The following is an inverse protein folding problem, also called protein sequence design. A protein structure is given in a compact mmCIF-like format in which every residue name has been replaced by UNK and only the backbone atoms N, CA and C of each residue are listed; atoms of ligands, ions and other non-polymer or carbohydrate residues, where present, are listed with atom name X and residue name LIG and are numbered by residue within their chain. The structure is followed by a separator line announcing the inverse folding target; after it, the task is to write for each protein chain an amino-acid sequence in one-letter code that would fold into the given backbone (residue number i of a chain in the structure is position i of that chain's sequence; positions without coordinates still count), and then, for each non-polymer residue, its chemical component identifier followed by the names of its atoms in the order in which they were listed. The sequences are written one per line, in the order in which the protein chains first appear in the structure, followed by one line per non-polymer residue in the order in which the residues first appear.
data_IF_623660311102
#
_entry.id   IF_623660311102
#
_cell.length_a   1.000
_cell.length_b   1.000
_cell.length_c   1.000
_cell.angle_alpha   90.00
_cell.angle_beta   90.00
_cell.angle_gamma   90.00
#
_symmetry.space_group_name_H-M   'P 1'
#
loop_
_entity.id
_entity.type
_entity.pdbx_description
1 polymer ?
#
# COMPACT_ATOMS: atom_id res chain seq x y z
N UNK A 1 -26.34 18.28 30.19
CA UNK A 1 -25.50 18.46 28.28
C UNK A 1 -24.17 19.00 28.66
N UNK A 2 -23.26 17.80 28.49
CA UNK A 2 -22.00 17.81 28.35
C UNK A 2 -21.14 17.98 27.26
N UNK A 3 -20.52 19.39 26.92
CA UNK A 3 -19.86 19.11 25.48
C UNK A 3 -18.51 18.69 26.00
N UNK A 4 -18.29 17.30 25.04
CA UNK A 4 -17.31 16.87 25.35
C UNK A 4 -16.59 17.14 23.81
N UNK A 5 -15.49 18.10 24.00
CA UNK A 5 -14.71 18.72 23.47
C UNK A 5 -13.34 17.65 22.50
N UNK A 6 -13.85 17.19 21.36
CA UNK A 6 -12.95 16.05 20.77
C UNK A 6 -11.82 16.53 19.83
N UNK A 7 -10.92 16.55 21.61
CA UNK A 7 -9.07 16.69 20.61
C UNK A 7 -8.85 16.11 19.20
N UNK A 8 -8.83 16.50 18.08
CA UNK A 8 -7.92 16.19 17.08
C UNK A 8 -6.89 16.58 16.66
N UNK A 9 -6.02 15.14 16.94
CA UNK A 9 -4.11 15.36 16.58
C UNK A 9 -4.30 15.77 15.49
N UNK A 10 -3.72 16.83 14.94
CA UNK A 10 -3.41 17.12 13.46
C UNK A 10 -1.92 17.28 13.47
N UNK A 11 -1.12 16.52 12.08
CA UNK A 11 0.28 16.73 11.86
C UNK A 11 0.42 18.06 11.17
N UNK A 12 0.93 19.32 12.04
CA UNK A 12 0.70 20.53 11.02
C UNK A 12 1.87 20.82 10.16
N UNK A 13 1.86 20.54 9.26
CA UNK A 13 3.10 21.15 8.29
C UNK A 13 2.84 22.76 8.37
N UNK A 14 3.91 23.26 8.31
CA UNK A 14 4.69 24.93 9.17
C UNK A 14 3.70 25.60 7.96
N UNK A 15 2.69 26.64 8.93
CA UNK A 15 1.95 27.62 7.82
C UNK A 15 1.37 28.61 8.68
N UNK A 16 2.06 29.69 9.10
CA UNK A 16 1.83 30.73 9.63
C UNK A 16 0.30 31.12 10.46
N UNK A 17 0.09 31.39 11.56
CA UNK A 17 -1.26 31.66 11.60
C UNK A 17 -1.01 32.48 12.86
N UNK A 18 -1.99 33.96 11.91
CA UNK A 18 -2.05 35.23 12.68
C UNK A 18 -3.04 35.21 13.80
N UNK A 19 -2.70 35.47 15.07
CA UNK A 19 -3.52 35.67 16.26
C UNK A 19 -4.39 36.96 16.18
N UNK A 20 -5.34 37.01 16.35
CA UNK A 20 -6.64 37.98 16.46
C UNK A 20 -7.08 38.10 18.06
N UNK A 21 -6.79 39.61 18.10
CA UNK A 21 -7.43 40.13 19.61
C UNK A 21 -8.30 40.45 19.79
N UNK A 22 -9.23 39.77 20.74
CA UNK A 22 -10.26 40.21 21.27
C UNK A 22 -10.52 41.20 22.45
N UNK A 23 -11.05 42.48 22.48
CA UNK A 23 -11.29 43.28 23.84
C UNK A 23 -12.35 42.79 24.44
N UNK A 24 -12.54 42.91 25.75
CA UNK A 24 -13.75 43.06 26.85
C UNK A 24 -13.15 42.30 27.94
N UNK A 25 -12.71 42.38 28.98
CA UNK A 25 -12.82 41.51 30.60
C UNK A 25 -13.44 42.25 31.22
N UNK A 26 -14.74 42.04 31.84
CA UNK A 26 -15.02 42.51 33.06
C UNK A 26 -14.66 41.94 34.12
N UNK A 27 -13.99 42.82 35.40
CA UNK A 27 -12.91 42.81 36.34
C UNK A 27 -14.02 41.91 37.38
N UNK A 28 -13.74 40.51 37.85
CA UNK A 28 -14.21 39.44 38.59
C UNK A 28 -13.56 39.56 39.89
N UNK A 29 -14.33 39.81 41.18
CA UNK A 29 -14.10 39.64 42.31
C UNK A 29 -12.73 38.82 42.96
N UNK A 30 -11.73 39.48 43.47
CA UNK A 30 -10.92 38.96 43.77
C UNK A 30 -10.78 37.49 44.69
N UNK A 31 -9.88 36.29 44.35
CA UNK A 31 -10.31 35.31 44.35
C UNK A 31 -9.22 34.71 45.63
N UNK A 32 -10.25 34.09 47.25
CA UNK A 32 -9.74 33.60 48.09
C UNK A 32 -8.91 32.82 47.78
N UNK A 33 -7.44 32.51 48.79
CA UNK A 33 -6.35 31.49 49.38
C UNK A 33 -6.57 29.98 48.69
N UNK A 34 -7.69 29.31 48.72
CA UNK A 34 -8.12 28.43 48.31
C UNK A 34 -8.51 28.31 46.35
N UNK A 35 -8.84 29.16 45.86
CA UNK A 35 -9.32 29.65 44.57
C UNK A 35 -7.55 29.66 44.20
N UNK A 36 -6.94 30.60 44.51
CA UNK A 36 -5.80 30.55 43.87
C UNK A 36 -4.66 29.64 43.96
N UNK A 37 -4.28 28.94 44.98
CA UNK A 37 -4.01 27.06 45.03
C UNK A 37 -4.60 25.98 44.17
N UNK A 38 -6.08 26.26 43.98
CA UNK A 38 -6.97 25.37 42.74
C UNK A 38 -6.15 25.85 41.71
N UNK A 39 -6.66 27.02 41.75
CA UNK A 39 -6.08 27.84 39.60
C UNK A 39 -4.40 27.59 39.13
N UNK A 40 -3.94 27.43 40.58
CA UNK A 40 -2.40 27.17 40.47
C UNK A 40 -2.35 25.61 39.81
N UNK A 41 -3.06 25.27 40.70
CA UNK A 41 -2.75 23.44 40.23
C UNK A 41 -3.64 22.94 39.71
N UNK A 42 -4.85 23.90 39.18
CA UNK A 42 -5.38 23.38 37.04
C UNK A 42 -4.39 23.62 36.18
N UNK A 43 -3.50 25.26 36.24
CA UNK A 43 -2.92 25.70 35.85
C UNK A 43 -1.13 25.35 35.69
N UNK A 44 -0.58 23.94 36.51
CA UNK A 44 0.39 23.56 36.59
C UNK A 44 -0.05 22.25 35.70
N UNK A 45 -1.40 21.31 35.89
CA UNK A 45 -1.56 20.29 35.80
C UNK A 45 -1.74 20.75 33.68
N UNK A 46 -2.27 21.49 33.42
CA UNK A 46 -2.38 21.83 32.28
C UNK A 46 -1.08 22.33 31.30
N UNK A 47 -0.35 22.73 31.88
CA UNK A 47 1.12 23.66 31.61
C UNK A 47 1.77 21.83 31.24
N UNK A 48 1.71 20.95 32.26
CA UNK A 48 1.91 19.14 32.21
C UNK A 48 1.37 18.61 31.21
N UNK A 49 0.13 18.68 30.44
CA UNK A 49 -0.22 18.35 29.84
C UNK A 49 -0.04 18.83 28.64
N UNK A 50 0.23 19.98 28.38
CA UNK A 50 0.60 20.81 27.07
C UNK A 50 1.98 20.14 26.56
N UNK A 51 2.85 20.36 27.90
CA UNK A 51 4.41 19.67 28.00
C UNK A 51 4.76 18.10 27.64
N UNK A 52 3.69 17.06 27.83
CA UNK A 52 3.45 15.94 27.26
C UNK A 52 3.07 15.61 26.50
N UNK A 53 2.03 16.49 25.59
CA UNK A 53 1.58 16.82 23.99
C UNK A 53 2.58 17.15 23.40
N UNK A 54 3.52 18.12 23.85
CA UNK A 54 4.49 18.41 23.07
C UNK A 54 5.61 17.69 22.75
N UNK A 55 5.84 16.53 23.79
CA UNK A 55 7.26 15.90 23.50
C UNK A 55 6.73 14.28 22.89
N UNK A 56 5.31 14.06 23.18
CA UNK A 56 4.84 12.99 22.25
C UNK A 56 4.32 13.18 21.03
N UNK A 57 4.47 14.28 20.04
CA UNK A 57 4.81 15.54 18.89
C UNK A 57 6.14 15.16 18.67
N UNK A 58 7.21 15.72 19.31
CA UNK A 58 8.31 15.55 18.80
C UNK A 58 9.02 14.14 18.43
N UNK A 59 8.59 13.18 19.24
CA UNK A 59 9.04 11.88 19.93
C UNK A 59 8.45 10.97 18.63
N UNK A 60 7.34 11.40 17.84
CA UNK A 60 6.29 10.92 16.81
C UNK A 60 7.08 11.47 15.04
N UNK A 61 7.81 13.03 15.46
CA UNK A 61 8.47 13.47 14.44
C UNK A 61 10.01 12.88 14.02
N UNK A 62 10.65 12.24 15.28
CA UNK A 62 11.73 11.72 15.72
C UNK A 62 11.51 10.37 15.13
N UNK A 63 10.96 9.94 15.22
CA UNK A 63 10.47 8.30 14.75
C UNK A 63 10.39 8.18 14.03
N UNK A 64 9.68 9.55 12.39
CA UNK A 64 9.54 9.54 11.54
C UNK A 64 10.91 9.66 10.97
N UNK A 65 11.40 10.36 11.31
CA UNK A 65 13.15 11.01 10.91
C UNK A 65 13.74 9.37 10.99
N UNK A 66 13.78 8.85 12.04
CA UNK A 66 15.00 7.66 11.84
C UNK A 66 14.05 6.55 11.08
N UNK A 67 13.15 6.26 10.88
CA UNK A 67 12.44 5.62 9.94
C UNK A 67 12.62 5.79 8.05
N UNK A 68 12.89 7.19 7.99
CA UNK A 68 12.94 7.74 6.79
C UNK A 68 14.24 7.76 6.17
N UNK A 69 15.36 7.99 6.95
CA UNK A 69 16.94 7.24 7.58
C UNK A 69 17.50 6.06 6.87
N UNK A 70 16.21 5.05 7.27
CA UNK A 70 16.22 4.07 6.99
C UNK A 70 15.28 3.28 5.70
N UNK A 71 15.41 4.49 4.92
CA UNK A 71 15.12 3.91 3.33
C UNK A 71 13.02 3.78 3.27
N UNK A 72 12.61 4.04 4.31
CA UNK A 72 11.08 3.62 4.08
C UNK A 72 10.21 4.82 3.57
N UNK A 73 9.26 4.38 2.61
CA UNK A 73 8.63 5.38 2.03
C UNK A 73 7.97 5.85 2.75
N UNK A 74 7.35 6.93 2.29
CA UNK A 74 6.41 8.13 3.04
C UNK A 74 5.01 7.17 3.50
N UNK A 75 4.28 7.00 2.49
CA UNK A 75 2.87 6.18 2.88
C UNK A 75 3.06 5.00 3.83
N UNK A 76 4.57 4.26 4.16
CA UNK A 76 4.94 3.61 5.04
C UNK A 76 5.00 4.09 6.07
N UNK A 77 5.91 5.71 6.30
CA UNK A 77 5.83 6.35 7.58
C UNK A 77 4.56 7.09 8.24
N UNK A 78 3.64 7.41 7.60
CA UNK A 78 2.52 7.33 8.00
C UNK A 78 1.43 5.60 8.30
N UNK A 79 1.63 4.93 7.97
CA UNK A 79 1.39 3.96 8.14
C UNK A 79 1.76 3.03 9.46
N UNK A 80 3.05 3.67 10.15
CA UNK A 80 3.82 3.55 10.95
C UNK A 80 2.97 3.94 12.47
N UNK A 81 2.91 5.43 12.00
CA UNK A 81 2.43 6.22 13.18
C UNK A 81 0.81 6.18 13.87
N UNK A 82 0.33 5.92 12.36
CA UNK A 82 -1.12 6.05 12.82
C UNK A 82 -2.13 5.05 13.50
N UNK A 83 -1.52 3.65 13.84
CA UNK A 83 -2.26 3.08 15.01
C UNK A 83 -1.82 3.76 16.47
N UNK A 84 -0.45 4.00 16.28
CA UNK A 84 -0.46 5.23 18.04
C UNK A 84 -0.87 6.08 17.69
N UNK A 85 -1.68 7.17 17.16
CA UNK A 85 -2.27 8.03 16.72
C UNK A 85 -3.88 7.83 17.40
N UNK A 86 -4.40 6.63 16.31
CA UNK A 86 -5.65 6.19 16.72
C UNK A 86 -5.90 5.55 18.14
N UNK A 87 -5.14 4.72 19.04
CA UNK A 87 -5.27 4.45 20.37
C UNK A 87 -5.45 4.98 21.04
N UNK A 88 -3.61 6.27 20.58
CA UNK A 88 -4.10 7.14 21.74
C UNK A 88 -5.22 7.99 22.17
N UNK A 89 -5.63 8.69 20.90
CA UNK A 89 -7.15 9.48 20.52
C UNK A 89 -7.92 8.91 21.03
N UNK A 90 -8.02 7.66 21.06
CA UNK A 90 -9.33 6.87 21.39
C UNK A 90 -9.54 6.92 22.86
N UNK A 91 -8.39 7.05 23.62
CA UNK A 91 -8.50 6.86 25.22
C UNK A 91 -8.11 8.16 25.83
N UNK A 92 -7.46 8.85 24.96
CA UNK A 92 -7.14 10.99 25.34
C UNK A 92 -5.87 10.36 26.30
N UNK A 93 -4.90 9.31 25.93
CA UNK A 93 -3.58 9.15 26.89
C UNK A 93 -2.58 9.45 26.16
N UNK A 94 -1.27 9.85 26.82
CA UNK A 94 -0.01 9.64 25.80
C UNK A 94 0.45 8.62 26.07
N UNK A 95 1.57 7.90 24.86
CA UNK A 95 1.64 6.45 24.74
C UNK A 95 2.43 5.72 26.34
N UNK A 96 2.55 6.70 27.02
CA UNK A 96 3.31 6.41 28.38
C UNK A 96 2.83 6.24 29.74
N UNK A 97 1.12 6.56 28.75
CA UNK A 97 0.21 6.48 30.25
C UNK A 97 -0.64 4.74 29.57
N UNK A 98 -0.45 4.46 28.08
CA UNK A 98 -1.29 3.38 27.64
C UNK A 98 -0.79 2.22 27.71
N UNK A 99 -1.51 1.02 28.66
CA UNK A 99 -1.70 -0.16 28.91
C UNK A 99 -2.44 -1.15 28.29
N UNK A 100 -1.38 -2.57 28.54
CA UNK A 100 -1.99 -3.35 28.06
C UNK A 100 -3.64 -4.02 28.32
N UNK A 101 -4.09 -3.96 28.80
CA UNK A 101 -5.82 -3.86 29.33
C UNK A 101 -6.14 -2.60 28.31
N UNK A 102 -5.88 -1.31 28.10
CA UNK A 102 -6.76 -0.39 27.09
C UNK A 102 -6.05 -1.05 25.35
N UNK A 103 -5.10 -1.42 25.86
CA UNK A 103 -4.85 -2.16 23.87
C UNK A 103 -5.81 -3.06 23.69
N UNK A 104 -5.93 -4.55 24.37
CA UNK A 104 -6.98 -5.62 24.45
C UNK A 104 -8.48 -5.26 24.52
N UNK A 105 -8.92 -4.09 25.30
CA UNK A 105 -10.11 -3.94 25.23
C UNK A 105 -10.51 -2.82 23.89
N UNK A 106 -9.19 -1.79 23.43
CA UNK A 106 -9.25 -1.65 22.30
C UNK A 106 -9.90 -2.65 20.92
N UNK A 107 -8.56 -3.93 20.76
CA UNK A 107 -8.56 -4.68 19.33
C UNK A 107 -9.60 -5.58 19.81
N UNK A 108 -10.33 -5.87 20.93
CA UNK A 108 -11.22 -6.22 21.69
C UNK A 108 -12.80 -5.96 21.05
N UNK A 109 -12.71 -4.68 21.19
CA UNK A 109 -13.51 -3.66 20.41
C UNK A 109 -13.89 -3.12 19.46
N UNK A 110 -13.49 -1.67 19.87
CA UNK A 110 -13.85 -0.86 18.67
C UNK A 110 -12.94 -1.11 17.58
N UNK A 111 -11.44 -1.87 17.46
CA UNK A 111 -10.59 -1.94 16.78
C UNK A 111 -10.56 -3.53 15.98
N UNK A 112 -11.35 -4.11 16.38
CA UNK A 112 -12.08 -5.32 15.89
C UNK A 112 -12.36 -5.60 14.79
N UNK A 113 -12.97 -4.18 14.12
CA UNK A 113 -13.41 -4.50 12.56
C UNK A 113 -12.45 -5.15 11.27
N UNK A 114 -11.49 -4.61 11.20
CA UNK A 114 -10.51 -5.19 10.58
C UNK A 114 -10.24 -6.57 10.70
N UNK A 115 -9.85 -7.19 9.41
CA UNK A 115 -9.21 -8.30 9.38
C UNK A 115 -8.23 -8.64 9.96
N UNK A 116 -8.27 -9.88 11.13
CA UNK A 116 -6.64 -10.26 11.76
C UNK A 116 -5.53 -10.04 11.55
N UNK A 117 -4.93 -9.80 10.13
CA UNK A 117 -3.88 -9.83 9.84
C UNK A 117 -3.51 -7.76 10.09
N UNK A 118 -4.60 -7.16 9.30
CA UNK A 118 -4.79 -6.12 9.83
C UNK A 118 -4.45 -5.52 11.38
N UNK A 119 -5.50 -6.17 11.83
CA UNK A 119 -5.27 -5.87 13.50
C UNK A 119 -3.62 -6.37 13.98
N UNK A 120 -2.99 -7.19 13.76
CA UNK A 120 -1.86 -8.18 13.84
C UNK A 120 -0.98 -6.90 13.35
N UNK A 121 -0.76 -6.17 12.29
CA UNK A 121 -0.01 -4.90 11.60
C UNK A 121 -0.14 -4.04 12.56
N UNK A 122 -1.77 -3.64 12.78
CA UNK A 122 -1.46 -2.44 13.60
C UNK A 122 -0.88 -2.58 15.40
N UNK A 123 -0.82 -3.55 15.70
CA UNK A 123 -0.12 -4.01 16.78
C UNK A 123 1.30 -4.41 16.85
N UNK A 124 2.04 -4.76 15.91
CA UNK A 124 3.19 -5.05 15.34
C UNK A 124 4.04 -3.17 15.34
N UNK A 125 3.38 -2.26 14.76
CA UNK A 125 3.55 -0.99 14.75
C UNK A 125 3.33 -0.45 15.91
N UNK A 126 2.18 -0.16 16.67
CA UNK A 126 2.81 0.20 18.62
C UNK A 126 3.90 -0.43 18.95
N UNK A 127 4.00 -1.41 18.64
CA UNK A 127 5.30 -2.61 19.33
C UNK A 127 6.68 -1.81 18.95
N UNK A 128 6.84 -1.55 17.95
CA UNK A 128 8.08 -0.60 17.27
C UNK A 128 8.04 0.20 17.61
N UNK A 129 7.29 1.28 17.88
CA UNK A 129 6.95 2.49 18.04
C UNK A 129 7.72 2.46 19.58
N UNK A 130 6.61 1.33 20.72
CA UNK A 130 7.51 1.93 22.03
C UNK A 130 9.33 1.07 22.24
N UNK A 131 9.61 0.47 21.33
CA UNK A 131 10.66 0.12 21.52
C UNK A 131 11.78 0.98 21.11
N UNK A 132 10.92 2.23 20.18
CA UNK A 132 12.13 3.17 19.78
C UNK A 132 11.64 4.32 21.35
N UNK A 133 10.61 4.74 21.46
CA UNK A 133 10.09 5.04 22.84
C UNK A 133 11.22 4.82 24.13
N UNK A 134 11.23 3.61 24.54
CA UNK A 134 12.04 2.63 25.19
C UNK A 134 13.91 3.26 25.29
N UNK A 135 14.13 3.10 23.92
CA UNK A 135 15.71 3.51 23.26
C UNK A 135 15.54 5.06 24.00
N UNK A 136 14.73 5.49 23.24
CA UNK A 136 15.57 6.77 23.11
C UNK A 136 14.59 8.15 24.24
N UNK A 137 14.17 7.57 24.49
CA UNK A 137 12.68 8.78 25.56
C UNK A 137 12.38 8.30 26.76
N UNK A 138 12.71 6.98 26.90
CA UNK A 138 12.48 6.47 28.32
C UNK A 138 13.12 7.38 29.66
N UNK A 139 14.37 8.09 29.93
CA UNK A 139 14.97 8.64 30.48
C UNK A 139 14.14 10.08 30.77
N UNK A 140 14.09 10.76 29.64
CA UNK A 140 13.74 11.88 29.46
C UNK A 140 12.05 12.16 30.18
N UNK A 141 10.92 10.81 29.11
CA UNK A 141 10.00 10.71 30.03
C UNK A 141 9.91 10.72 31.46
N UNK A 142 10.75 9.58 31.86
CA UNK A 142 10.84 9.50 33.65
C UNK A 142 11.32 10.75 34.12
N UNK A 143 11.68 11.53 33.76
CA UNK A 143 13.01 12.69 34.26
C UNK A 143 11.44 13.98 34.49
N UNK A 144 11.17 14.05 33.49
CA UNK A 144 9.86 14.96 33.42
C UNK A 144 8.59 14.73 33.84
N UNK A 145 8.09 13.76 33.80
CA UNK A 145 6.50 13.21 34.23
C UNK A 145 6.40 12.35 34.76
N UNK A 146 7.71 11.54 35.56
CA UNK A 146 7.77 10.91 36.24
C UNK A 146 6.65 9.21 35.73
N UNK A 147 6.26 9.13 34.45
CA UNK A 147 6.08 8.22 33.74
C UNK A 147 7.32 7.18 33.55
N UNK A 148 6.44 5.56 33.23
CA UNK A 148 7.71 4.92 32.85
C UNK A 148 7.27 4.11 31.65
N UNK A 149 7.89 4.25 30.53
CA UNK A 149 7.50 4.11 29.51
C UNK A 149 7.54 2.27 29.32
N UNK A 150 6.76 1.57 29.12
CA UNK A 150 6.60 0.43 28.80
C UNK A 150 5.85 -0.28 27.75
N UNK A 151 5.91 -1.21 26.83
CA UNK A 151 5.44 -1.73 25.83
C UNK A 151 3.77 -2.13 26.46
N UNK A 152 2.64 -1.78 25.53
CA UNK A 152 1.41 -2.49 25.89
C UNK A 152 1.36 -3.42 25.42
N UNK A 153 2.08 -4.01 24.19
CA UNK A 153 2.26 -5.61 23.79
C UNK A 153 3.17 -6.62 24.84
N UNK A 154 2.59 -7.09 25.02
CA UNK A 154 3.18 -8.28 25.73
C UNK A 154 2.78 -10.00 25.33
N UNK A 155 3.17 -11.09 25.77
CA UNK A 155 3.19 -12.43 25.43
C UNK A 155 1.87 -12.33 24.99
N UNK A 156 0.90 -11.91 25.84
CA UNK A 156 -0.42 -12.67 25.75
C UNK A 156 -1.65 -11.68 24.75
N UNK A 157 -0.97 -10.68 24.44
CA UNK A 157 -1.87 -9.82 23.12
C UNK A 157 -1.24 -9.97 21.78
N UNK A 158 -0.04 -10.05 21.94
CA UNK A 158 0.67 -10.04 20.35
C UNK A 158 0.43 -11.14 19.95
N UNK A 159 0.17 -10.81 18.47
CA UNK A 159 -0.88 -11.50 17.35
C UNK A 159 0.07 -13.05 17.03
N UNK A 160 -0.43 -13.70 17.67
CA UNK A 160 0.43 -15.29 16.79
C UNK A 160 -0.02 -14.83 15.24
N UNK A 161 1.59 -15.40 13.97
CA UNK A 161 0.38 -15.76 12.80
C UNK A 161 0.34 -17.22 12.84
N UNK A 162 -0.97 -17.13 12.09
CA UNK A 162 -1.55 -18.19 12.13
C UNK A 162 -1.31 -19.24 10.91
N UNK A 163 -0.86 -18.71 9.95
CA UNK A 163 0.21 -19.37 8.76
C UNK A 163 -1.70 -19.13 7.59
N UNK A 164 -2.27 -18.08 8.16
CA UNK A 164 -3.74 -18.20 7.08
C UNK A 164 -3.00 -17.28 5.81
N UNK A 165 -2.24 -17.76 4.85
CA UNK A 165 -2.32 -17.50 3.63
C UNK A 165 -3.90 -17.56 2.93
N UNK A 166 -4.26 -16.37 3.44
CA UNK A 166 -6.15 -16.34 2.72
C UNK A 166 -5.66 -16.86 1.09
N UNK A 167 -6.05 -17.97 1.08
CA UNK A 167 -6.00 -18.49 -0.38
C UNK A 167 -6.65 -18.14 -1.09
N UNK A 168 -6.13 -16.96 -2.33
CA UNK A 168 -6.78 -16.27 -3.13
C UNK A 168 -6.77 -16.83 -4.41
N UNK A 169 -7.57 -17.44 -4.90
CA UNK A 169 -7.35 -18.62 -6.22
C UNK A 169 -7.83 -17.48 -7.04
N UNK A 170 -7.05 -17.25 -7.98
CA UNK A 170 -7.13 -16.60 -9.45
C UNK A 170 -8.87 -17.72 -10.13
N UNK A 171 -9.47 -16.54 -10.89
CA UNK A 171 -9.90 -17.43 -12.16
C UNK A 171 -9.31 -18.18 -13.16
N UNK A 172 -10.24 -18.91 -13.30
CA UNK A 172 -9.52 -20.37 -14.34
C UNK A 172 -8.38 -19.66 -15.69
N UNK A 173 -7.46 -19.91 -16.34
CA UNK A 173 -6.60 -19.13 -17.57
C UNK A 173 -8.20 -19.05 -18.56
N UNK A 174 -8.92 -20.11 -18.65
CA UNK A 174 -9.86 -20.01 -19.93
C UNK A 174 -11.25 -18.57 -19.29
N UNK A 175 -11.43 -18.32 -17.79
CA UNK A 175 -12.19 -17.22 -17.53
C UNK A 175 -11.83 -15.89 -17.69
N UNK A 176 -10.41 -15.88 -17.47
CA UNK A 176 -9.69 -14.93 -17.80
C UNK A 176 -9.32 -14.26 -19.55
N UNK A 177 -9.56 -15.40 -20.04
CA UNK A 177 -9.60 -14.99 -21.80
C UNK A 177 -10.66 -15.09 -22.08
N UNK A 178 -11.83 -15.46 -21.93
CA UNK A 178 -13.29 -14.38 -22.07
C UNK A 178 -13.27 -13.05 -21.39
N UNK A 179 -12.79 -12.94 -20.50
CA UNK A 179 -13.03 -11.60 -19.19
C UNK A 179 -12.48 -10.67 -20.26
N UNK A 180 -10.85 -11.11 -20.63
CA UNK A 180 -10.61 -9.89 -21.82
C UNK A 180 -11.40 -9.81 -23.17
N UNK A 181 -11.26 -10.69 -23.36
CA UNK A 181 -12.05 -10.36 -24.99
C UNK A 181 -13.29 -9.79 -24.84
N UNK A 182 -14.42 -10.34 -23.60
CA UNK A 182 -15.78 -9.39 -23.44
C UNK A 182 -15.29 -7.97 -23.06
N UNK A 183 -13.84 -7.80 -22.04
CA UNK A 183 -14.06 -6.14 -22.21
C UNK A 183 -13.27 -5.85 -23.51
N UNK A 184 -12.88 -6.24 -24.09
CA UNK A 184 -12.21 -6.18 -25.33
C UNK A 184 -13.09 -5.46 -26.61
N UNK A 185 -14.42 -6.45 -26.76
CA UNK A 185 -15.48 -6.03 -27.75
C UNK A 185 -16.18 -4.73 -26.95
N UNK A 186 -16.45 -4.88 -25.56
CA UNK A 186 -16.91 -3.45 -24.86
C UNK A 186 -16.21 -1.80 -25.40
N UNK A 187 -14.86 -1.83 -25.44
CA UNK A 187 -14.67 -0.81 -25.50
C UNK A 187 -14.85 0.23 -26.51
N UNK A 188 -15.31 -0.30 -28.18
CA UNK A 188 -15.69 0.86 -28.81
C UNK A 188 -17.00 1.79 -28.12
N UNK A 189 -18.05 0.87 -27.56
CA UNK A 189 -19.22 1.66 -27.08
C UNK A 189 -18.58 2.77 -25.73
N UNK A 190 -17.50 2.55 -25.00
CA UNK A 190 -17.37 3.18 -24.13
C UNK A 190 -17.34 5.02 -24.00
N UNK A 191 -18.58 5.41 -23.31
CA UNK A 191 -18.06 7.18 -23.45
C UNK A 191 -17.24 7.67 -23.06
N UNK A 192 -16.35 7.07 -22.49
CA UNK A 192 -14.47 7.81 -22.45
C UNK A 192 -13.57 6.34 -22.76
N UNK A 193 -13.91 6.14 -24.38
CA UNK A 193 -12.82 5.92 -24.74
C UNK A 193 -11.42 5.69 -24.83
N UNK A 194 -10.58 6.63 -24.75
CA UNK A 194 -9.45 6.39 -24.27
C UNK A 194 -8.87 6.18 -22.85
N UNK A 195 -9.87 6.47 -22.02
CA UNK A 195 -9.86 6.30 -20.23
C UNK A 195 -9.69 4.57 -20.45
N UNK A 196 -11.18 3.73 -21.13
CA UNK A 196 -11.64 2.05 -21.01
C UNK A 196 -10.78 1.64 -21.50
N UNK A 197 -9.88 2.01 -22.90
CA UNK A 197 -8.38 1.65 -23.37
C UNK A 197 -7.31 1.55 -22.60
N UNK A 198 -7.39 2.66 -21.83
CA UNK A 198 -6.03 2.99 -20.98
C UNK A 198 -6.33 1.69 -19.51
N UNK A 199 -7.59 1.51 -19.14
CA UNK A 199 -7.78 0.56 -18.33
C UNK A 199 -7.54 -0.80 -18.50
N UNK A 200 -8.05 -1.02 -19.90
CA UNK A 200 -8.11 -2.49 -20.37
C UNK A 200 -6.47 -2.96 -20.61
N UNK A 201 -5.63 -1.81 -20.60
CA UNK A 201 -4.20 -2.10 -21.74
C UNK A 201 -3.21 -2.53 -20.32
N UNK A 202 -3.45 -1.06 -19.34
CA UNK A 202 -3.00 -1.58 -17.64
C UNK A 202 -3.69 -3.09 -16.93
N UNK A 203 -5.08 -3.20 -17.39
CA UNK A 203 -5.16 -4.79 -16.64
C UNK A 203 -4.21 -6.09 -17.74
N UNK A 204 -4.35 -5.73 -19.13
CA UNK A 204 -4.10 -6.91 -19.76
C UNK A 204 -2.85 -7.18 -19.48
N UNK A 205 -1.72 -6.13 -19.41
CA UNK A 205 -0.32 -5.68 -19.55
C UNK A 205 -0.01 -6.70 -17.79
N UNK A 206 -0.76 -6.05 -16.63
CA UNK A 206 -0.61 -6.75 -15.65
C UNK A 206 -0.86 -8.22 -15.19
N UNK A 207 -1.70 -8.75 -16.29
CA UNK A 207 -2.02 -9.98 -16.60
C UNK A 207 -0.81 -10.83 -17.19
N UNK A 208 -0.17 -10.30 -18.50
CA UNK A 208 1.02 -10.74 -19.07
C UNK A 208 2.32 -11.02 -18.21
N UNK A 209 3.02 -9.32 -17.68
CA UNK A 209 3.75 -9.17 -17.62
C UNK A 209 3.78 -9.86 -15.49
N UNK A 210 3.10 -9.98 -15.43
CA UNK A 210 3.04 -9.79 -14.12
C UNK A 210 3.32 -8.82 -12.86
N UNK A 211 3.43 -6.91 -13.58
CA UNK A 211 3.66 -6.20 -12.81
C UNK A 211 2.95 -6.30 -11.77
N UNK A 212 3.29 -5.33 -10.58
CA UNK A 212 2.69 -4.83 -9.70
C UNK A 212 1.97 -3.37 -10.12
N UNK A 213 0.93 -2.84 -9.32
CA UNK A 213 0.07 -1.68 -9.73
C UNK A 213 0.73 -0.26 -9.77
N UNK A 214 1.56 -0.31 -8.66
CA UNK A 214 2.00 0.80 -8.65
C UNK A 214 3.50 1.02 -9.36
N UNK A 215 3.79 -0.10 -9.52
CA UNK A 215 4.94 -0.07 -10.95
C UNK A 215 4.68 0.53 -11.96
N UNK A 216 3.10 -0.69 -12.46
CA UNK A 216 2.79 0.32 -13.74
C UNK A 216 2.16 1.24 -13.83
N UNK A 217 1.70 1.94 -13.03
CA UNK A 217 1.23 3.47 -12.99
C UNK A 217 2.50 4.55 -13.37
N UNK A 218 3.31 4.05 -12.51
CA UNK A 218 4.90 5.18 -12.47
C UNK A 218 5.77 4.86 -13.81
N UNK A 219 5.11 3.64 -14.62
CA UNK A 219 6.12 3.74 -16.10
C UNK A 219 5.58 4.86 -16.93
N UNK A 220 6.93 5.09 -17.56
CA UNK A 220 6.86 6.41 -19.04
C UNK A 220 6.94 5.82 -19.79
N UNK A 221 6.83 6.40 -21.09
CA UNK A 221 7.28 6.64 -22.83
C UNK A 221 8.40 6.03 -22.73
N UNK A 222 9.63 6.85 -22.10
CA UNK A 222 11.23 6.25 -22.46
C UNK A 222 11.53 5.15 -21.57
N UNK A 223 10.67 4.88 -20.86
CA UNK A 223 11.25 3.28 -19.99
C UNK A 223 10.58 1.84 -20.85
N UNK A 224 10.15 2.07 -22.80
CA UNK A 224 9.27 1.37 -22.77
C UNK A 224 10.67 0.76 -23.96
N UNK A 225 11.46 0.02 -23.76
CA UNK A 225 12.50 -1.01 -24.71
C UNK A 225 12.26 -2.00 -25.64
N UNK A 226 11.56 -1.10 -26.72
CA UNK A 226 10.82 -2.58 -28.15
C UNK A 226 12.21 -3.01 -28.62
N UNK A 227 13.49 -2.88 -28.49
CA UNK A 227 14.63 -3.47 -28.81
C UNK A 227 15.06 -4.97 -28.55
N UNK A 228 14.96 -4.59 -26.93
CA UNK A 228 15.47 -5.23 -25.81
C UNK A 228 14.78 -6.78 -25.90
N UNK A 229 15.24 -7.93 -26.10
CA UNK A 229 14.90 -9.20 -26.76
C UNK A 229 13.80 -9.17 -27.51
N UNK A 230 13.35 -10.52 -27.65
CA UNK A 230 12.26 -10.51 -28.93
C UNK A 230 11.31 -9.63 -28.92
N UNK A 231 10.20 -9.50 -27.88
CA UNK A 231 9.29 -9.16 -27.62
C UNK A 231 9.31 -7.36 -27.23
N UNK A 232 10.00 -6.69 -26.80
CA UNK A 232 10.38 -5.88 -26.35
C UNK A 232 10.37 -5.65 -24.77
N UNK A 233 11.10 -4.93 -23.77
CA UNK A 233 10.75 -5.23 -22.23
C UNK A 233 10.17 -3.52 -22.20
N UNK A 234 9.69 -3.17 -20.70
CA UNK A 234 9.90 -2.20 -20.16
C UNK A 234 10.42 -1.92 -18.63
N UNK A 235 11.16 -0.74 -18.51
CA UNK A 235 11.51 -0.55 -17.03
C UNK A 235 10.29 -0.32 -16.08
N UNK A 236 10.50 -0.90 -14.84
CA UNK A 236 9.90 -0.87 -13.72
C UNK A 236 10.33 -0.11 -12.44
N UNK A 237 9.83 0.69 -12.07
CA UNK A 237 10.98 1.06 -10.74
C UNK A 237 9.96 0.25 -9.56
N UNK A 238 10.32 -0.60 -8.81
CA UNK A 238 9.97 -1.26 -7.90
C UNK A 238 10.42 -0.42 -6.33
N UNK A 239 9.42 -0.83 -5.50
CA UNK A 239 9.49 -0.70 -4.23
C UNK A 239 10.29 -1.68 -3.66
N UNK A 240 11.92 -1.40 -3.51
CA UNK A 240 12.67 -2.11 -2.89
C UNK A 240 11.93 -3.23 -1.67
N UNK A 241 12.57 -4.38 -1.18
CA UNK A 241 12.08 -5.35 -0.32
C UNK A 241 12.99 -5.48 1.00
N UNK A 242 12.33 -4.84 2.13
CA UNK A 242 13.54 -4.91 3.41
C UNK A 242 14.38 -3.71 3.41
N UNK A 243 14.01 -2.38 3.18
CA UNK A 243 15.09 -1.05 3.31
C UNK A 243 15.71 -1.12 2.53
N UNK A 244 15.51 -2.22 1.28
CA UNK A 244 17.33 -2.36 0.40
C UNK A 244 17.01 -1.24 -0.95
N UNK A 245 16.13 -0.01 -0.49
CA UNK A 245 15.89 0.98 -1.59
C UNK A 245 15.06 0.23 -2.57
N UNK A 246 14.79 1.25 -3.70
CA UNK A 246 14.22 1.19 -4.59
C UNK A 246 14.54 0.19 -5.68
N UNK A 247 14.48 -0.61 -6.21
CA UNK A 247 15.03 -1.51 -7.36
C UNK A 247 14.27 -1.49 -8.47
N UNK A 248 15.32 -0.88 -9.49
CA UNK A 248 14.45 -1.51 -11.20
C UNK A 248 14.42 -2.68 -11.53
N UNK A 249 13.58 -3.13 -12.38
CA UNK A 249 13.43 -3.89 -13.05
C UNK A 249 13.10 -3.97 -14.24
N UNK A 250 13.34 -4.67 -15.75
CA UNK A 250 12.93 -5.01 -16.59
C UNK A 250 11.17 -6.06 -16.25
N UNK A 251 10.34 -5.54 -17.06
CA UNK A 251 9.34 -6.64 -17.18
C UNK A 251 9.10 -6.43 -18.46
N UNK A 252 8.65 -8.27 -19.06
CA UNK A 252 8.45 -8.63 -20.45
C UNK A 252 7.42 -8.55 -20.99
N UNK A 253 7.33 -7.78 -22.29
CA UNK A 253 5.97 -7.49 -23.12
C UNK A 253 5.58 -8.74 -23.21
N UNK A 254 6.16 -9.65 -24.10
CA UNK A 254 6.11 -10.80 -24.84
C UNK A 254 5.26 -10.67 -26.36
N UNK A 255 4.61 -11.23 -26.96
CA UNK A 255 4.61 -10.96 -28.11
C UNK A 255 3.16 -10.13 -28.31
N UNK A 256 2.11 -11.01 -27.72
CA UNK A 256 0.68 -10.32 -27.31
C UNK A 256 0.70 -8.97 -26.58
N UNK A 257 1.30 -8.60 -25.61
CA UNK A 257 1.97 -7.31 -25.08
C UNK A 257 2.77 -6.34 -25.76
N UNK A 258 3.39 -6.74 -26.62
CA UNK A 258 3.93 -6.22 -27.71
C UNK A 258 2.99 -5.21 -28.51
N UNK A 259 2.32 -6.43 -28.76
CA UNK A 259 0.80 -5.80 -29.92
C UNK A 259 0.36 -4.73 -29.70
N UNK A 260 -0.39 -5.26 -28.33
CA UNK A 260 -1.32 -4.11 -27.07
C UNK A 260 -0.71 -2.99 -27.02
N UNK A 261 0.39 -2.99 -26.44
CA UNK A 261 0.96 -2.09 -26.37
C UNK A 261 1.51 -0.91 -27.57
N UNK A 262 1.97 -1.51 -28.49
CA UNK A 262 2.21 -0.87 -29.73
C UNK A 262 0.82 -0.29 -29.94
N UNK A 263 -0.29 -0.66 -30.35
CA UNK A 263 -1.67 -0.72 -30.73
C UNK A 263 -1.90 0.92 -29.48
N UNK A 264 -1.87 0.46 -28.48
CA UNK A 264 -2.20 1.62 -27.47
C UNK A 264 -1.47 3.24 -27.43
N UNK A 265 -0.21 2.78 -27.63
CA UNK A 265 0.55 4.54 -28.06
C UNK A 265 0.39 4.56 -28.98
N UNK A 266 0.34 4.14 -30.23
CA UNK A 266 -0.20 4.93 -31.75
C UNK A 266 -1.65 5.19 -31.85
N UNK A 267 -2.74 4.45 -31.29
CA UNK A 267 -4.18 5.35 -31.75
C UNK A 267 -4.46 5.68 -30.59
N UNK A 268 -3.86 5.27 -29.40
CA UNK A 268 -5.10 6.13 -28.17
C UNK A 268 -4.09 7.15 -27.12
N UNK A 269 -2.98 6.99 -26.87
CA UNK A 269 -1.79 7.64 -25.86
C UNK A 269 -1.98 8.77 -26.28
N UNK A 270 -2.20 9.48 -27.51
CA UNK A 270 -2.39 11.10 -27.80
C UNK A 270 -3.01 11.55 -27.55
N UNK A 271 -4.82 10.79 -26.98
CA UNK A 271 -5.89 11.48 -27.08
C UNK A 271 -5.34 12.01 -25.30
N UNK A 272 -4.76 11.75 -24.73
CA UNK A 272 -4.50 12.26 -23.21
C UNK A 272 -4.16 13.93 -23.64
N UNK A 273 -4.07 14.32 -22.48
CA UNK A 273 -4.03 16.05 -22.64
C UNK A 273 -2.37 16.77 -22.16
N UNK A 274 -1.05 15.60 -22.66
CA UNK A 274 -0.21 16.22 -22.50
C UNK A 274 0.64 15.43 -23.97
N UNK A 275 2.11 15.76 -23.77
CA UNK A 275 2.88 15.03 -25.35
C UNK A 275 3.23 14.26 -24.85
N UNK A 276 2.72 13.01 -25.88
CA UNK A 276 3.37 11.93 -25.61
C UNK A 276 4.46 11.64 -26.59
N UNK A 277 5.01 12.54 -26.82
CA UNK A 277 6.22 12.35 -27.46
C UNK A 277 7.51 12.86 -26.56
N UNK A 278 7.01 13.38 -25.76
CA UNK A 278 8.22 13.48 -24.35
C UNK A 278 8.53 12.13 -23.50
N UNK A 279 9.61 11.77 -23.43
CA UNK A 279 10.10 10.29 -22.95
C UNK A 279 9.65 10.05 -21.25
N UNK A 280 9.39 11.47 -20.87
CA UNK A 280 9.43 11.63 -19.14
C UNK A 280 8.18 11.63 -18.96
N UNK A 281 6.81 11.58 -20.29
CA UNK A 281 5.67 11.49 -20.05
C UNK A 281 5.11 9.83 -19.59
N UNK A 282 4.04 10.00 -18.71
CA UNK A 282 3.65 9.15 -17.80
C UNK A 282 2.62 7.87 -18.93
N UNK A 283 3.23 6.45 -19.31
CA UNK A 283 2.53 5.60 -20.03
C UNK A 283 1.12 5.81 -19.74
N UNK A 284 0.56 5.90 -19.04
CA UNK A 284 -0.71 5.55 -18.82
C UNK A 284 -1.11 6.97 -17.71
N UNK A 285 -1.52 7.81 -18.33
CA UNK A 285 -1.65 9.17 -17.87
C UNK A 285 -3.13 9.30 -17.02
N UNK A 286 -3.15 10.53 -16.10
CA UNK A 286 -4.57 10.55 -15.28
C UNK A 286 -5.46 11.42 -16.46
N UNK A 287 -6.81 10.92 -16.80
CA UNK A 287 -7.35 12.31 -17.87
C UNK A 287 -7.90 13.28 -16.91
N UNK A 288 -7.41 13.45 -16.03
CA UNK A 288 -7.76 15.09 -15.24
C UNK A 288 -6.11 15.90 -14.89
N UNK A 289 -5.39 16.66 -15.76
CA UNK A 289 -5.07 18.06 -15.19
C UNK A 289 -6.00 18.36 -13.96
N UNK A 290 -4.48 19.06 -13.28
CA UNK A 290 -5.30 19.40 -12.10
C UNK A 290 -5.38 20.98 -12.59
N UNK A 291 -6.61 21.48 -12.18
CA UNK A 291 -7.37 22.59 -12.59
C UNK A 291 -5.91 23.96 -12.57
N UNK A 292 -5.24 23.97 -11.64
CA UNK A 292 -4.05 24.75 -11.79
C UNK A 292 -2.77 25.35 -12.51
N UNK A 293 -2.88 23.90 -13.54
CA UNK A 293 -1.99 23.06 -14.30
C UNK A 293 -2.78 23.54 -15.66
N UNK A 294 -3.95 23.58 -16.31
CA UNK A 294 -4.52 24.31 -17.24
C UNK A 294 -3.75 25.30 -17.83
N UNK A 295 -3.42 24.72 -19.01
CA UNK A 295 -3.05 25.87 -20.00
C UNK A 295 -1.80 25.99 -19.60
N UNK A 296 -0.63 25.76 -19.29
CA UNK A 296 0.31 25.97 -19.06
C UNK A 296 1.53 24.83 -20.12
N UNK A 297 2.04 25.26 -21.56
CA UNK A 297 2.67 24.20 -21.98
C UNK A 297 3.81 23.49 -21.51
N UNK A 298 4.08 22.64 -22.42
CA UNK A 298 4.81 21.50 -22.18
C UNK A 298 4.66 20.89 -20.41
N UNK A 299 3.30 21.15 -19.78
CA UNK A 299 3.02 20.16 -18.60
C UNK A 299 2.74 18.72 -18.58
N UNK A 300 3.13 17.86 -18.13
CA UNK A 300 3.60 16.15 -18.10
C UNK A 300 2.00 16.70 -17.02
N UNK A 301 0.53 15.24 -18.13
CA UNK A 301 0.14 14.62 -17.25
C UNK A 301 0.41 13.89 -15.69
N UNK A 302 -0.89 13.77 -14.65
CA UNK A 302 0.12 13.12 -13.50
C UNK A 302 -0.32 11.84 -14.40
N UNK A 303 0.51 10.68 -13.57
CA UNK A 303 0.41 8.94 -13.67
C UNK A 303 -1.20 8.91 -12.84
N UNK A 304 -1.60 7.38 -13.77
CA UNK A 304 -2.86 7.11 -12.85
C UNK A 304 -2.80 6.53 -11.43
N UNK A 305 -3.55 7.18 -10.54
CA UNK A 305 -2.74 6.21 -9.36
C UNK A 305 -3.37 4.84 -9.44
N UNK A 306 -2.69 4.09 -8.64
CA UNK A 306 -2.88 2.67 -8.53
C UNK A 306 -4.77 2.26 -8.10
N UNK A 307 -5.27 3.14 -7.17
CA UNK A 307 -6.61 3.24 -6.65
C UNK A 307 -7.52 3.07 -7.32
N UNK A 308 -7.15 4.47 -8.67
CA UNK A 308 -8.25 4.59 -9.98
C UNK A 308 -7.97 2.96 -10.67
N UNK A 309 -6.64 2.60 -11.24
CA UNK A 309 -6.56 1.62 -11.64
C UNK A 309 -7.21 0.17 -10.52
N UNK A 310 -7.37 0.09 -9.74
CA UNK A 310 -7.77 -1.08 -8.78
C UNK A 310 -9.59 -0.86 -9.17
N UNK A 311 -10.16 -0.02 -9.03
CA UNK A 311 -11.66 0.52 -8.77
C UNK A 311 -11.96 -0.02 -10.57
N UNK A 312 -10.96 0.92 -11.59
CA UNK A 312 -11.70 0.36 -12.86
C UNK A 312 -11.47 -1.04 -13.53
N UNK A 313 -10.66 -1.83 -12.64
CA UNK A 313 -10.58 -3.10 -12.89
C UNK A 313 -11.69 -3.88 -12.17
N UNK A 314 -11.74 -3.81 -11.09
CA UNK A 314 -13.00 -3.86 -10.13
C UNK A 314 -14.46 -3.87 -10.70
N UNK A 315 -14.42 -2.42 -11.47
CA UNK A 315 -15.52 -2.33 -12.12
C UNK A 315 -15.98 -3.13 -13.64
N UNK A 316 -14.77 -3.38 -14.43
CA UNK A 316 -15.01 -4.05 -15.56
C UNK A 316 -14.99 -5.87 -14.98
N UNK A 317 -14.65 -6.09 -14.11
CA UNK A 317 -14.77 -7.40 -13.14
C UNK A 317 -16.32 -7.84 -13.20
N UNK A 318 -17.59 -6.98 -12.05
CA UNK A 318 -18.21 -7.01 -12.56
C UNK A 318 -19.45 -7.35 -13.73
N UNK A 319 -18.73 -6.68 -14.83
CA UNK A 319 -19.57 -6.71 -15.79
C UNK A 319 -19.13 -7.61 -16.50
N UNK A 320 -17.84 -7.53 -16.91
CA UNK A 320 -17.27 -8.86 -17.95
C UNK A 320 -16.96 -10.07 -17.66
N UNK A 321 -16.56 -10.58 -16.11
CA UNK A 321 -15.94 -11.70 -15.79
C UNK A 321 -17.72 -12.69 -15.22
N UNK A 322 -17.44 -13.68 -15.51
CA UNK A 322 -17.73 -15.08 -15.43
C UNK A 322 -17.29 -16.15 -14.50
N UNK A 323 -18.05 -16.58 -13.47
CA UNK A 323 -17.57 -17.85 -12.64
C UNK A 323 -17.67 -17.71 -11.11
N UNK A 324 -17.06 -18.21 -10.60
CA UNK A 324 -17.15 -18.53 -9.18
C UNK A 324 -15.96 -16.92 -8.55
N UNK A 325 -15.46 -16.17 -8.83
CA UNK A 325 -14.50 -15.28 -8.71
C UNK A 325 -15.31 -13.82 -9.14
N UNK A 326 -15.92 -13.24 -8.00
CA UNK A 326 -16.54 -11.98 -8.62
C UNK A 326 -15.97 -10.76 -8.89
N UNK A 327 -15.00 -10.56 -8.02
CA UNK A 327 -14.27 -9.50 -8.31
C UNK A 327 -12.42 -9.81 -9.00
N UNK A 328 -12.19 -8.58 -9.42
CA UNK A 328 -10.52 -8.49 -9.81
C UNK A 328 -10.03 -7.38 -9.76
N UNK A 329 -8.70 -7.47 -8.95
CA UNK A 329 -7.90 -6.28 -8.09
C UNK A 329 -6.72 -6.83 -9.36
N UNK A 330 -6.01 -5.70 -9.32
CA UNK A 330 -4.60 -5.60 -9.75
C UNK A 330 -3.28 -7.02 -9.34
N UNK A 331 -3.62 -7.31 -7.60
CA UNK A 331 -3.02 -8.27 -7.50
C UNK A 331 -2.93 -10.05 -7.43
N UNK A 332 -4.62 -9.91 -7.96
CA UNK A 332 -4.87 -10.78 -8.49
C UNK A 332 -4.71 -11.23 -9.54
N UNK A 333 -4.77 -10.56 -10.81
CA UNK A 333 -4.34 -10.59 -11.86
C UNK A 333 -2.71 -11.18 -12.00
N UNK A 334 -1.98 -10.26 -11.34
CA UNK A 334 -0.49 -11.20 -11.38
C UNK A 334 -0.15 -12.22 -10.42
N UNK A 335 -1.28 -12.21 -9.38
CA UNK A 335 -1.66 -14.11 -9.07
C UNK A 335 -2.05 -15.06 -10.28
N UNK A 336 -3.01 -14.64 -10.92
CA UNK A 336 -3.47 -15.22 -12.21
C UNK A 336 -2.08 -15.40 -13.77
N UNK A 337 -1.25 -14.51 -13.15
CA UNK A 337 -0.32 -14.47 -14.23
C UNK A 337 0.42 -15.44 -14.30
N UNK A 338 1.17 -15.62 -12.61
CA UNK A 338 1.68 -16.81 -11.96
C UNK A 338 1.54 -17.87 -12.39
N UNK A 339 0.33 -18.64 -11.90
CA UNK A 339 -0.63 -19.24 -11.79
C UNK A 339 -0.57 -20.15 -13.04
N UNK A 340 -0.93 -19.40 -14.32
CA UNK A 340 -1.32 -19.96 -15.58
C UNK A 340 -0.03 -20.15 -16.37
N UNK A 341 1.05 -19.02 -15.90
CA UNK A 341 2.60 -19.49 -16.70
C UNK A 341 2.90 -20.93 -16.38
N UNK A 342 2.72 -21.26 -15.05
CA UNK A 342 3.23 -22.47 -14.36
C UNK A 342 2.54 -23.56 -14.52
N UNK A 343 1.18 -23.98 -14.95
CA UNK A 343 0.01 -24.28 -15.28
C UNK A 343 0.39 -24.77 -16.41
N UNK A 344 1.34 -23.64 -17.41
CA UNK A 344 1.20 -23.47 -18.55
C UNK A 344 2.64 -24.39 -18.82
N UNK A 345 3.25 -24.55 -18.09
CA UNK A 345 4.72 -25.67 -17.54
C UNK A 345 5.84 -24.61 -17.50
N UNK A 346 6.15 -23.35 -17.79
CA UNK A 346 6.98 -22.24 -17.23
C UNK A 346 7.43 -22.73 -15.90
N UNK A 347 9.28 -23.03 -15.90
CA UNK A 347 9.40 -23.38 -14.90
C UNK A 347 9.80 -22.39 -13.67
N UNK A 348 9.45 -23.00 -12.51
CA UNK A 348 9.06 -21.90 -10.84
C UNK A 348 10.43 -21.16 -11.10
N UNK A 349 11.84 -21.02 -11.68
CA UNK A 349 12.58 -20.02 -11.61
C UNK A 349 11.93 -19.03 -12.38
N UNK A 350 11.93 -19.28 -13.39
CA UNK A 350 11.61 -18.29 -14.84
C UNK A 350 10.15 -17.52 -14.65
N UNK A 351 9.26 -18.14 -13.82
CA UNK A 351 8.21 -17.41 -13.22
C UNK A 351 8.73 -16.86 -11.88
N UNK A 352 9.51 -16.89 -11.37
CA UNK A 352 10.22 -16.01 -9.86
C UNK A 352 10.54 -14.66 -10.70
N UNK A 353 11.38 -15.07 -11.97
CA UNK A 353 12.01 -13.86 -13.30
C UNK A 353 10.57 -12.99 -13.38
N UNK A 354 9.86 -13.52 -14.17
CA UNK A 354 8.94 -13.14 -14.52
C UNK A 354 7.95 -11.58 -13.62
N UNK A 355 7.74 -12.45 -12.53
CA UNK A 355 7.24 -11.52 -11.40
C UNK A 355 8.14 -10.42 -10.73
N UNK A 356 9.57 -10.71 -10.60
CA UNK A 356 10.57 -10.46 -10.13
C UNK A 356 10.47 -10.05 -8.47
N UNK A 357 10.33 -11.22 -8.19
CA UNK A 357 10.31 -12.04 -6.66
C UNK A 357 11.93 -12.03 -6.31
N UNK A 358 12.20 -11.55 -5.42
CA UNK A 358 13.56 -11.73 -4.61
C UNK A 358 13.55 -12.99 -3.86
N UNK A 359 12.75 -13.46 -3.37
CA UNK A 359 12.71 -14.50 -2.65
C UNK A 359 11.39 -15.76 -3.29
N UNK A 360 11.89 -16.76 -3.56
CA UNK A 360 11.42 -18.26 -3.97
C UNK A 360 10.46 -18.34 -3.26
N UNK A 361 10.11 -18.37 -2.06
CA UNK A 361 9.17 -18.25 -0.94
C UNK A 361 8.08 -17.48 -1.24
N UNK A 362 7.68 -16.29 -1.82
CA UNK A 362 7.08 -15.52 -2.53
C UNK A 362 6.50 -15.82 -3.69
N UNK A 363 6.67 -16.67 -4.24
CA UNK A 363 6.57 -17.47 -5.35
C UNK A 363 5.64 -18.64 -5.36
N UNK A 364 6.55 -19.40 -4.20
CA UNK A 364 5.73 -20.28 -3.76
C UNK A 364 3.99 -20.24 -3.50
N UNK A 365 4.45 -19.08 -2.24
CA UNK A 365 3.13 -18.67 -1.86
C UNK A 365 1.68 -18.24 -2.84
N UNK A 366 2.06 -18.23 -3.85
CA UNK A 366 1.57 -18.04 -5.21
C UNK A 366 1.07 -19.01 -5.76
N UNK A 367 1.44 -20.00 -5.79
CA UNK A 367 1.51 -21.49 -6.75
C UNK A 367 0.63 -22.26 -5.41
N UNK A 368 0.60 -21.90 -4.39
CA UNK A 368 0.10 -22.83 -3.46
C UNK A 368 -1.42 -22.97 -3.44
N UNK A 369 -2.02 -22.21 -4.70
CA UNK A 369 -3.37 -22.46 -4.86
C UNK A 369 -3.83 -23.22 -6.36
N UNK A 370 -2.05 -23.37 -7.14
CA UNK A 370 -2.43 -24.07 -8.13
C UNK A 370 -2.47 -25.36 -7.64
N UNK A 371 -3.78 -26.44 -8.20
CA UNK A 371 -3.85 -27.55 -8.03
C UNK A 371 -2.97 -28.29 -8.82
N UNK A 372 -1.59 -27.98 -7.94
CA UNK A 372 -0.75 -29.45 -8.29
C UNK A 372 -1.63 -30.96 -8.14
N UNK A 373 -1.90 -31.59 -9.00
CA UNK A 373 -2.11 -33.15 -9.06
C UNK A 373 -0.47 -33.54 -8.80
N UNK A 374 -0.78 -34.49 -7.23
CA UNK A 374 1.08 -34.42 -6.88
C UNK A 374 0.98 -36.18 -7.98
N UNK A 375 -0.05 -36.89 -7.51
CA UNK A 375 0.10 -37.70 -8.87
C UNK A 375 0.30 -37.65 -10.06
N UNK A 376 -0.22 -36.57 -10.95
CA UNK A 376 0.20 -36.36 -11.94
C UNK A 376 1.59 -35.85 -12.42
N UNK A 377 2.30 -35.08 -11.43
CA UNK A 377 3.38 -34.67 -11.04
C UNK A 377 4.65 -35.76 -10.72
N UNK A 378 4.09 -36.75 -10.10
CA UNK A 378 4.33 -37.80 -10.06
C UNK A 378 4.49 -39.07 -11.15
N UNK A 379 3.90 -38.94 -11.91
CA UNK A 379 3.92 -39.74 -12.79
C UNK A 379 4.39 -39.32 -13.81
N UNK A 380 4.11 -37.74 -13.99
CA UNK A 380 5.35 -37.08 -15.74
C UNK A 380 7.05 -36.96 -15.02
N UNK A 381 7.44 -37.65 -13.31
CA UNK A 381 8.71 -37.52 -13.14
C UNK A 381 8.99 -39.30 -13.39
N UNK A 382 8.13 -39.96 -12.91
CA UNK A 382 8.49 -41.25 -13.75
C UNK A 382 8.49 -41.39 -14.99
N UNK A 383 7.74 -41.07 -16.02
CA UNK A 383 7.95 -40.96 -17.34
C UNK A 383 9.05 -40.15 -18.04
N UNK A 384 9.69 -39.24 -16.96
CA UNK A 384 11.08 -39.02 -17.49
C UNK A 384 11.99 -39.73 -17.31
N UNK A 385 11.75 -39.94 -15.67
CA UNK A 385 12.81 -41.53 -15.64
C UNK A 385 12.83 -42.80 -16.43
N UNK A 386 12.02 -43.45 -16.89
CA UNK A 386 11.65 -44.35 -17.71
C UNK A 386 12.24 -44.45 -18.84
N UNK A 387 11.99 -42.66 -19.41
CA UNK A 387 12.32 -42.59 -20.66
C UNK A 387 13.81 -42.32 -21.06
N UNK A 388 14.80 -41.20 -19.69
CA UNK A 388 16.09 -41.63 -19.54
C UNK A 388 16.74 -43.02 -19.70
N UNK A 389 16.35 -43.81 -18.50
CA UNK A 389 16.75 -45.42 -18.82
C UNK A 389 16.48 -46.33 -19.86
N UNK A 390 15.67 -45.88 -21.17
CA UNK A 390 15.41 -46.43 -21.90
C UNK A 390 16.47 -45.51 -23.10
N UNK A 391 17.37 -44.65 -23.25
CA UNK A 391 17.82 -44.10 -23.75
C UNK A 391 19.14 -44.60 -23.99
N UNK A 392 19.21 -45.16 -22.75
CA UNK A 392 20.97 -45.53 -22.37
C UNK A 392 20.88 -46.83 -22.66
N UNK A 393 20.14 -47.39 -22.93
CA UNK A 393 20.49 -49.01 -23.75
C UNK A 393 20.14 -49.17 -24.98
#
# INVERSE_FOLDING_TARGET
MTDSGTRRFFLITGGDVAVKDRPGAQLRPEPGLADVLTLQRATAATASAEAEQALFQDSLAEYVWARDVAGLSPRTLEALVQPVLEICSYYDVMPWHLTSRQLDKYFAGPGKRPRHTTVRSKINRIDLYYAFLEQRYAGEIHRRFGAVVESPVDAFNRPVHRGDFGLRIPPSARATKEFFAAWREALPRARKYPVAVRNYVMSKLTYISGVRAAELCQVQIGDVHWENGQWGRFLVHGKGAGGSGPRDREAFLFEEGRALLWWYIEEVRGEFPDDPCDPRAPLFPSERLAKSLAGMDGLLAPPVVPDTFRRALKMASHEYLRGPVSELFPHLLRHACATHNYEAGMPLWDVQVLLGHVWASTTVGYLATAKGDPERASLESSRRAVRRLSTEA
#
